data_IF_974026014908
#
_entry.id   IF_974026014908
#
_cell.length_a   1.000
_cell.length_b   1.000
_cell.length_c   1.000
_cell.angle_alpha   90.00
_cell.angle_beta   90.00
_cell.angle_gamma   90.00
#
_symmetry.space_group_name_H-M   'P 1'
#
loop_
_entity.id
_entity.type
_entity.pdbx_description
1 polymer ?
#
# COMPACT_ATOMS: atom_id res chain seq x y z
N UNK A 1 -3.80 -50.33 8.71
CA UNK A 1 -2.42 -49.71 8.94
C UNK A 1 -1.75 -49.93 7.99
N UNK A 2 -1.32 -48.52 7.45
CA UNK A 2 -0.23 -48.54 6.14
C UNK A 2 1.12 -48.53 6.46
N UNK A 3 1.59 -49.81 5.95
CA UNK A 3 3.60 -49.00 6.19
C UNK A 3 4.35 -49.64 5.08
N UNK A 4 5.23 -49.01 4.90
CA UNK A 4 6.46 -48.89 4.05
C UNK A 4 7.49 -50.19 3.92
N UNK A 5 7.32 -50.66 2.84
CA UNK A 5 8.15 -51.87 2.98
C UNK A 5 9.53 -51.46 2.52
N UNK A 6 10.67 -51.85 3.51
CA UNK A 6 12.26 -51.35 2.95
C UNK A 6 12.42 -52.55 1.89
N UNK A 7 13.07 -51.15 0.67
CA UNK A 7 13.49 -52.17 -0.42
C UNK A 7 14.81 -52.74 -0.59
N UNK A 8 15.15 -52.28 0.86
CA UNK A 8 16.97 -54.03 1.17
C UNK A 8 16.61 -54.68 1.76
N UNK A 9 15.61 -54.90 2.38
CA UNK A 9 15.35 -55.99 3.39
C UNK A 9 13.77 -56.32 3.47
N UNK A 10 13.12 -55.96 2.99
CA UNK A 10 11.68 -56.29 2.99
C UNK A 10 10.79 -55.77 4.19
N UNK A 11 11.29 -55.45 5.05
CA UNK A 11 10.74 -55.53 6.54
C UNK A 11 9.79 -54.11 6.63
N UNK A 12 8.60 -54.48 6.96
CA UNK A 12 7.62 -53.53 6.94
C UNK A 12 7.62 -52.27 8.06
N UNK A 13 7.61 -50.94 7.84
CA UNK A 13 8.24 -50.35 8.96
C UNK A 13 6.80 -49.15 8.60
N UNK A 14 6.61 -48.27 9.88
CA UNK A 14 5.41 -47.15 9.81
C UNK A 14 6.22 -46.28 8.50
N UNK A 15 5.13 -45.85 8.17
CA UNK A 15 5.09 -44.11 7.72
C UNK A 15 5.99 -43.00 7.94
N UNK A 16 6.42 -43.32 9.34
CA UNK A 16 7.13 -41.65 9.93
C UNK A 16 8.72 -42.56 10.24
N UNK A 17 8.36 -43.66 9.93
CA UNK A 17 9.96 -43.93 10.05
C UNK A 17 10.99 -43.76 9.14
N UNK A 18 12.48 -43.13 9.10
CA UNK A 18 13.32 -42.30 7.76
C UNK A 18 14.09 -43.33 7.67
N UNK A 19 14.17 -44.66 8.41
CA UNK A 19 15.53 -45.41 8.29
C UNK A 19 14.68 -46.66 8.71
N UNK A 20 15.23 -47.74 7.98
CA UNK A 20 14.90 -49.02 8.61
C UNK A 20 14.79 -49.71 9.55
N UNK A 21 13.65 -50.11 10.56
CA UNK A 21 14.46 -50.49 11.86
C UNK A 21 14.82 -51.93 12.07
N UNK A 22 15.21 -52.78 11.12
CA UNK A 22 15.95 -53.67 10.74
C UNK A 22 17.20 -53.91 10.15
N UNK A 23 17.10 -53.12 9.28
CA UNK A 23 18.64 -53.03 8.22
C UNK A 23 18.98 -51.41 8.53
N UNK A 24 18.91 -50.64 9.03
CA UNK A 24 19.34 -49.40 9.25
C UNK A 24 18.86 -48.42 7.97
N UNK A 25 18.51 -48.78 6.57
CA UNK A 25 18.58 -48.13 4.88
C UNK A 25 17.69 -46.95 4.66
N UNK A 26 18.06 -46.33 4.21
CA UNK A 26 17.10 -44.71 4.44
C UNK A 26 15.55 -45.69 3.22
N UNK A 27 14.91 -44.74 4.50
CA UNK A 27 13.75 -45.24 3.42
C UNK A 27 13.28 -44.04 2.63
N UNK A 28 13.39 -44.01 1.32
CA UNK A 28 13.75 -43.02 0.71
C UNK A 28 11.85 -42.05 0.93
N UNK A 29 12.39 -40.72 1.03
CA UNK A 29 11.29 -40.17 1.35
C UNK A 29 10.90 -39.53 -0.13
N UNK A 30 9.37 -39.92 -0.29
CA UNK A 30 8.96 -40.04 -1.67
C UNK A 30 7.87 -38.52 -1.80
N UNK A 31 9.13 -37.51 -1.19
CA UNK A 31 8.57 -36.47 -1.44
C UNK A 31 9.48 -35.66 -2.80
N UNK A 32 8.64 -35.72 -3.81
CA UNK A 32 8.90 -35.09 -5.69
C UNK A 32 9.83 -34.04 -5.12
N UNK A 33 11.09 -33.87 -5.70
CA UNK A 33 11.81 -33.45 -5.78
C UNK A 33 11.39 -31.54 -6.41
N UNK A 34 12.12 -30.59 -5.36
CA UNK A 34 11.69 -29.35 -5.39
C UNK A 34 11.70 -29.13 -7.40
N UNK A 35 10.77 -28.57 -7.76
CA UNK A 35 11.01 -28.48 -9.34
C UNK A 35 11.71 -27.28 -9.35
N UNK A 36 12.79 -27.19 -9.50
CA UNK A 36 14.02 -26.81 -10.15
C UNK A 36 13.41 -25.17 -10.77
N UNK A 37 13.69 -24.24 -10.00
CA UNK A 37 13.39 -22.75 -10.18
C UNK A 37 14.46 -22.56 -11.39
N UNK A 38 14.07 -23.01 -12.54
CA UNK A 38 14.51 -22.31 -14.24
C UNK A 38 13.54 -21.07 -13.99
N UNK A 39 14.39 -19.95 -14.42
CA UNK A 39 13.36 -18.70 -14.44
C UNK A 39 12.95 -18.93 -15.84
N UNK A 40 11.99 -18.66 -15.84
CA UNK A 40 10.84 -18.58 -17.14
C UNK A 40 11.27 -17.49 -18.47
N UNK A 41 12.36 -16.86 -17.90
CA UNK A 41 12.84 -16.02 -18.58
C UNK A 41 13.20 -16.25 -20.29
N UNK A 42 13.48 -17.19 -20.44
CA UNK A 42 13.18 -17.84 -21.78
C UNK A 42 11.75 -17.45 -23.11
N UNK A 43 11.48 -17.41 -22.22
CA UNK A 43 10.33 -17.21 -23.48
C UNK A 43 9.82 -15.80 -23.40
N UNK A 44 10.87 -14.76 -22.91
CA UNK A 44 11.21 -13.63 -24.03
C UNK A 44 12.10 -13.16 -24.97
N UNK A 45 12.89 -14.07 -25.14
CA UNK A 45 13.95 -14.40 -25.81
C UNK A 45 13.90 -13.70 -27.31
N UNK A 46 12.85 -13.88 -27.95
CA UNK A 46 12.87 -14.28 -28.79
C UNK A 46 11.31 -13.37 -30.06
N UNK A 47 10.95 -12.10 -29.10
CA UNK A 47 10.01 -11.20 -30.35
C UNK A 47 10.78 -10.69 -30.89
N UNK A 48 11.02 -10.18 -32.45
CA UNK A 48 12.16 -10.15 -33.48
C UNK A 48 12.25 -8.35 -33.25
N UNK A 49 13.09 -7.58 -32.94
CA UNK A 49 13.67 -6.38 -32.74
C UNK A 49 12.46 -5.13 -33.00
N UNK A 50 12.16 -4.99 -34.45
CA UNK A 50 11.31 -4.45 -35.03
C UNK A 50 9.95 -4.63 -34.24
N UNK A 51 9.65 -5.52 -33.47
CA UNK A 51 8.77 -5.46 -32.56
C UNK A 51 8.34 -4.88 -31.19
N UNK A 52 9.70 -4.56 -30.86
CA UNK A 52 10.22 -3.98 -29.28
C UNK A 52 9.67 -2.22 -29.42
N UNK A 53 10.30 -1.57 -30.87
CA UNK A 53 10.27 -0.30 -30.94
C UNK A 53 8.71 -0.20 -30.90
N UNK A 54 7.97 -1.01 -31.88
CA UNK A 54 6.13 -0.57 -32.04
C UNK A 54 6.26 -0.51 -30.32
N UNK A 55 6.15 -1.87 -29.69
CA UNK A 55 5.99 -2.42 -28.38
C UNK A 55 6.10 -0.90 -27.49
N UNK A 56 7.19 -0.19 -27.75
CA UNK A 56 7.69 1.06 -26.44
C UNK A 56 7.01 2.11 -26.39
N UNK A 57 6.60 2.38 -28.13
CA UNK A 57 5.85 3.48 -29.10
C UNK A 57 4.52 3.44 -28.29
N UNK A 58 3.98 2.36 -28.40
CA UNK A 58 2.36 2.19 -27.71
C UNK A 58 2.40 2.13 -26.48
N UNK A 59 2.85 1.39 -26.01
CA UNK A 59 3.17 1.48 -24.26
C UNK A 59 3.15 3.30 -23.66
N UNK A 60 4.15 4.07 -24.53
CA UNK A 60 4.17 5.00 -24.13
C UNK A 60 2.85 6.10 -24.66
N UNK A 61 2.27 6.08 -25.63
CA UNK A 61 0.75 6.77 -25.39
C UNK A 61 -0.05 6.23 -24.80
N UNK A 62 0.14 5.44 -24.71
CA UNK A 62 -0.98 4.36 -23.56
C UNK A 62 -0.80 4.83 -22.26
N UNK A 63 0.27 5.21 -21.86
CA UNK A 63 0.93 5.94 -20.32
C UNK A 63 0.30 7.60 -20.30
N UNK A 64 0.37 8.20 -21.84
CA UNK A 64 0.09 9.51 -21.89
C UNK A 64 -1.48 9.84 -21.70
N UNK A 65 -2.20 9.16 -22.84
CA UNK A 65 -3.71 8.95 -22.66
C UNK A 65 -4.17 8.99 -21.33
N UNK A 66 -3.60 7.78 -20.37
CA UNK A 66 -3.67 7.52 -18.58
C UNK A 66 -3.76 8.54 -17.98
N UNK A 67 -2.70 9.03 -18.14
CA UNK A 67 -2.06 10.21 -17.09
C UNK A 67 -3.16 11.87 -17.23
N UNK A 68 -3.63 11.69 -18.72
CA UNK A 68 -4.68 13.01 -19.02
C UNK A 68 -5.84 12.58 -18.37
N UNK A 69 -6.59 11.46 -18.92
CA UNK A 69 -7.85 10.99 -18.28
C UNK A 69 -7.72 11.05 -16.71
N UNK A 70 -6.76 10.48 -15.83
CA UNK A 70 -6.62 10.44 -14.85
C UNK A 70 -6.84 11.61 -13.73
N UNK A 71 -6.15 12.98 -14.97
CA UNK A 71 -6.13 14.22 -14.23
C UNK A 71 -7.51 14.84 -14.50
N UNK A 72 -7.89 14.42 -15.71
CA UNK A 72 -9.43 14.93 -16.36
C UNK A 72 -10.51 14.40 -14.34
N UNK A 73 -10.04 12.76 -14.40
CA UNK A 73 -11.13 12.65 -13.50
C UNK A 73 -10.76 13.14 -12.06
N UNK A 74 -9.46 13.62 -12.38
CA UNK A 74 -9.25 13.70 -11.01
C UNK A 74 -9.95 15.11 -10.39
N UNK A 75 -10.02 16.04 -11.10
CA UNK A 75 -10.05 17.38 -11.44
C UNK A 75 -11.83 17.93 -11.03
N UNK A 76 -12.74 16.72 -11.68
CA UNK A 76 -13.91 15.81 -11.61
C UNK A 76 -13.98 16.10 -10.41
N UNK A 77 -13.69 15.23 -9.63
CA UNK A 77 -13.68 14.80 -8.80
C UNK A 77 -13.16 15.52 -7.51
N UNK A 78 -12.72 16.60 -7.52
CA UNK A 78 -12.61 17.73 -6.78
C UNK A 78 -14.04 18.69 -6.64
N UNK A 79 -14.14 19.35 -7.79
CA UNK A 79 -15.71 19.98 -8.14
C UNK A 79 -16.27 19.48 -7.59
N UNK A 80 -16.75 18.10 -7.50
CA UNK A 80 -18.02 17.45 -7.01
C UNK A 80 -17.58 17.25 -4.97
N UNK A 81 -16.51 17.47 -4.23
CA UNK A 81 -16.59 17.02 -3.05
C UNK A 81 -16.79 18.78 -2.69
N UNK A 82 -16.50 20.04 -3.46
CA UNK A 82 -16.70 21.06 -3.40
C UNK A 82 -18.00 21.93 -3.31
N UNK A 83 -19.48 20.70 -4.34
CA UNK A 83 -20.77 20.90 -3.82
C UNK A 83 -20.77 21.24 -2.50
N UNK A 84 -21.51 22.52 -2.23
CA UNK A 84 -21.77 23.51 -1.21
C UNK A 84 -23.03 22.76 -1.06
N UNK A 85 -22.96 21.68 -0.08
CA UNK A 85 -24.23 20.81 0.76
C UNK A 85 -24.97 22.10 1.50
N UNK A 86 -25.80 22.64 0.75
CA UNK A 86 -26.81 23.25 1.01
C UNK A 86 -27.67 22.78 1.95
N UNK A 87 -26.57 22.74 3.09
CA UNK A 87 -27.33 22.67 4.42
C UNK A 87 -28.81 23.89 4.23
N UNK A 88 -29.85 23.50 5.00
CA UNK A 88 -31.06 24.70 5.40
C UNK A 88 -30.61 24.62 6.47
N UNK A 89 -30.27 26.30 6.10
CA UNK A 89 -30.03 27.23 7.64
C UNK A 89 -31.08 26.76 8.37
N UNK A 90 -30.36 26.09 9.92
CA UNK A 90 -30.97 26.07 11.27
C UNK A 90 -32.19 27.30 10.93
N UNK A 91 -33.21 27.59 11.09
CA UNK A 91 -33.98 28.82 11.49
C UNK A 91 -33.49 29.29 12.69
N UNK A 92 -32.86 30.42 12.89
CA UNK A 92 -32.67 30.78 14.18
C UNK A 92 -33.72 30.59 15.35
N UNK A 93 -33.95 29.60 15.81
CA UNK A 93 -35.20 29.61 16.92
C UNK A 93 -34.73 30.56 17.58
N UNK A 94 -35.55 31.78 18.29
CA UNK A 94 -34.78 32.47 19.32
C UNK A 94 -35.81 31.89 20.43
N UNK A 95 -34.57 31.07 20.80
CA UNK A 95 -35.15 30.66 22.09
C UNK A 95 -35.05 32.08 23.01
N UNK A 96 -35.85 32.31 23.93
CA UNK A 96 -36.86 33.09 25.07
C UNK A 96 -35.37 33.03 26.27
N UNK A 97 -35.11 33.56 26.62
CA UNK A 97 -33.93 33.21 27.79
C UNK A 97 -34.69 33.14 28.46
N UNK A 98 -34.42 31.60 29.50
CA UNK A 98 -34.81 31.20 30.89
C UNK A 98 -33.46 32.24 31.62
N UNK A 99 -34.25 32.43 32.89
CA UNK A 99 -33.11 33.28 33.94
C UNK A 99 -32.14 32.30 34.38
N UNK A 100 -31.00 32.53 33.74
CA UNK A 100 -29.72 31.88 34.19
C UNK A 100 -29.22 31.91 35.74
N UNK A 101 -28.89 30.55 36.31
CA UNK A 101 -28.30 30.67 38.04
C UNK A 101 -26.76 31.50 37.28
N UNK A 102 -26.25 31.84 38.21
CA UNK A 102 -25.27 32.77 38.35
C UNK A 102 -23.90 31.99 38.27
N UNK A 103 -23.61 30.99 37.00
CA UNK A 103 -22.03 31.15 37.26
C UNK A 103 -21.31 31.36 37.33
N UNK A 104 -20.17 31.31 38.07
CA UNK A 104 -19.11 31.84 37.97
C UNK A 104 -17.96 31.36 36.51
N UNK A 105 -17.81 32.83 36.41
CA UNK A 105 -16.95 32.78 34.76
C UNK A 105 -15.81 32.18 35.44
N UNK A 106 -15.15 31.22 35.21
CA UNK A 106 -13.83 30.30 35.14
C UNK A 106 -13.73 30.31 33.72
N UNK A 107 -12.62 31.64 33.67
CA UNK A 107 -12.12 31.86 32.61
C UNK A 107 -11.48 30.84 32.03
N UNK A 108 -11.56 29.88 31.25
CA UNK A 108 -11.10 28.92 30.34
C UNK A 108 -9.81 29.79 28.99
N UNK A 109 -8.49 29.34 29.73
CA UNK A 109 -7.60 29.60 28.81
C UNK A 109 -7.64 29.37 27.28
N UNK A 110 -8.13 29.84 26.29
CA UNK A 110 -8.26 29.29 24.99
C UNK A 110 -6.90 29.69 24.43
N UNK A 111 -6.32 28.76 24.06
CA UNK A 111 -5.15 28.16 23.28
C UNK A 111 -5.44 28.13 22.09
N UNK A 112 -4.43 29.14 21.00
CA UNK A 112 -4.52 28.63 19.90
C UNK A 112 -3.43 28.26 19.47
N UNK A 113 -3.23 26.87 18.63
CA UNK A 113 -2.13 26.23 18.19
C UNK A 113 -1.93 26.51 16.25
N UNK A 114 -1.09 27.53 15.70
CA UNK A 114 -1.09 27.31 14.66
C UNK A 114 0.54 26.25 13.67
N UNK A 115 -0.27 25.39 13.21
CA UNK A 115 0.97 24.68 12.51
C UNK A 115 0.78 25.49 10.86
N UNK A 116 2.02 25.76 10.59
CA UNK A 116 2.85 26.03 9.69
C UNK A 116 3.62 24.88 8.59
N UNK A 117 3.14 24.54 7.68
CA UNK A 117 4.13 23.54 7.29
C UNK A 117 4.78 23.76 5.99
N UNK A 118 6.15 24.07 5.47
CA UNK A 118 7.02 24.85 4.68
C UNK A 118 7.78 23.68 3.53
N UNK A 119 7.62 23.43 2.25
CA UNK A 119 8.07 21.99 1.27
C UNK A 119 8.58 23.29 0.71
N UNK A 120 10.25 22.66 0.66
CA UNK A 120 11.31 23.54 -0.12
C UNK A 120 11.52 22.34 -1.24
N UNK A 121 11.43 22.80 -2.36
CA UNK A 121 12.31 21.88 -3.46
C UNK A 121 13.91 22.41 -3.91
N UNK A 122 14.26 21.42 -3.60
CA UNK A 122 15.64 21.90 -4.42
C UNK A 122 16.19 21.69 -5.37
N UNK A 123 16.38 22.03 -6.76
CA UNK A 123 17.07 21.57 -7.64
C UNK A 123 18.48 21.43 -7.73
N UNK A 124 18.94 20.44 -7.31
CA UNK A 124 20.67 20.62 -7.99
C UNK A 124 20.93 20.61 -9.49
N UNK A 125 22.15 21.25 -10.02
CA UNK A 125 22.77 21.53 -11.16
C UNK A 125 22.83 19.63 -11.77
N UNK A 126 23.11 18.37 -10.95
CA UNK A 126 23.45 17.47 -11.03
C UNK A 126 21.21 16.89 -11.77
N UNK A 127 20.59 17.81 -11.69
CA UNK A 127 18.75 16.97 -11.93
C UNK A 127 18.57 16.46 -11.07
N UNK A 128 18.77 16.22 -9.46
CA UNK A 128 18.73 15.62 -8.44
C UNK A 128 17.49 16.53 -7.78
N UNK A 129 16.12 16.01 -7.17
CA UNK A 129 15.58 16.97 -6.60
C UNK A 129 15.44 16.68 -5.18
N UNK A 130 16.13 17.11 -4.56
CA UNK A 130 16.07 17.00 -2.59
C UNK A 130 14.56 17.51 -2.48
N UNK A 131 14.07 17.84 -1.54
CA UNK A 131 12.69 17.72 -0.45
C UNK A 131 13.13 18.17 0.88
N UNK A 132 13.22 19.26 1.38
CA UNK A 132 12.98 19.44 3.04
C UNK A 132 11.89 20.01 3.23
N UNK A 133 11.08 19.67 4.23
CA UNK A 133 10.16 19.92 5.13
C UNK A 133 10.20 20.17 6.23
N UNK A 134 9.95 21.50 6.65
CA UNK A 134 9.81 22.06 7.96
C UNK A 134 8.60 22.28 8.17
N UNK A 135 8.17 22.10 9.56
CA UNK A 135 6.69 22.22 10.60
C UNK A 135 7.45 23.20 11.06
N UNK A 136 6.80 24.20 11.90
CA UNK A 136 6.50 25.39 12.76
C UNK A 136 5.10 24.85 13.77
N UNK A 137 5.39 25.37 14.73
CA UNK A 137 4.35 25.48 15.77
C UNK A 137 4.36 26.60 16.59
N UNK A 138 3.17 27.29 16.33
CA UNK A 138 3.38 28.47 17.52
C UNK A 138 1.68 28.07 18.51
N UNK A 139 2.16 28.52 19.64
CA UNK A 139 1.31 28.87 20.67
C UNK A 139 0.97 30.36 20.62
N UNK A 140 -0.75 30.67 20.43
CA UNK A 140 -0.66 31.85 20.96
C UNK A 140 -1.64 31.80 21.93
N UNK A 141 -1.90 32.73 23.03
CA UNK A 141 -2.76 32.81 23.96
C UNK A 141 -3.44 34.00 23.24
N UNK A 142 -4.90 34.23 23.95
CA UNK A 142 -5.91 35.43 23.56
C UNK A 142 -6.06 35.98 24.81
#
# INVERSE_FOLDING_TARGET
MVERICSQCGHGNPLDHHFCGKCGAALERLLPAPLSSQPLARLGASIPARWRDVGRAVAISAVALAAEAGIAWLARRIEQRNTPVNLPSPALQVVKPAPQPLATRAAANVVTIISERVIEFIDDDNGTRRISERAFWRRIEE
#
